data_IF_544483668530
#
_entry.id   IF_544483668530
#
_cell.length_a   1.000
_cell.length_b   1.000
_cell.length_c   1.000
_cell.angle_alpha   90.00
_cell.angle_beta   90.00
_cell.angle_gamma   90.00
#
_symmetry.space_group_name_H-M   'P 1'
#
loop_
_entity.id
_entity.type
_entity.pdbx_description
1 polymer ?
#
# COMPACT_ATOMS: atom_id res chain seq x y z
N UNK A 1 -17.74 8.69 -7.19
CA UNK A 1 -17.26 10.30 -6.90
C UNK A 1 -16.61 10.14 -8.40
N UNK A 2 -15.65 11.10 -8.81
CA UNK A 2 -14.84 11.34 -9.88
C UNK A 2 -13.51 10.71 -9.23
N UNK A 3 -13.54 10.56 -7.92
CA UNK A 3 -12.37 9.93 -7.61
C UNK A 3 -12.26 8.77 -7.48
N UNK A 4 -13.49 7.64 -8.04
CA UNK A 4 -13.19 6.53 -8.31
C UNK A 4 -12.87 6.11 -9.80
N UNK A 5 -13.17 7.00 -10.60
CA UNK A 5 -13.02 7.46 -12.13
C UNK A 5 -11.13 6.97 -12.37
N UNK A 6 -10.28 7.80 -11.27
CA UNK A 6 -8.96 7.69 -11.84
C UNK A 6 -7.95 6.53 -11.22
N UNK A 7 -8.50 5.56 -10.59
CA UNK A 7 -8.03 4.88 -9.46
C UNK A 7 -7.84 3.06 -10.26
N UNK A 8 -8.51 3.26 -11.61
CA UNK A 8 -8.08 1.76 -11.93
C UNK A 8 -6.94 1.18 -12.16
N UNK A 9 -6.71 0.31 -11.96
CA UNK A 9 -5.79 -1.13 -11.90
C UNK A 9 -5.84 -1.71 -12.80
N UNK A 10 -5.50 -2.34 -14.03
CA UNK A 10 -6.43 -3.18 -14.70
C UNK A 10 -5.08 -4.54 -14.62
N UNK A 11 -5.86 -5.66 -13.70
CA UNK A 11 -4.80 -6.82 -13.28
C UNK A 11 -5.16 -7.81 -14.10
N UNK A 12 -4.52 -8.39 -15.48
CA UNK A 12 -4.80 -9.92 -15.93
C UNK A 12 -4.31 -11.06 -15.45
N UNK A 13 -4.78 -11.64 -15.10
CA UNK A 13 -3.96 -13.10 -14.75
C UNK A 13 -3.68 -14.05 -15.53
N UNK A 14 -2.79 -14.73 -15.87
CA UNK A 14 -2.13 -15.66 -17.19
C UNK A 14 -1.06 -16.52 -15.73
N UNK A 15 -1.12 -17.73 -16.77
CA UNK A 15 -0.23 -18.98 -16.66
C UNK A 15 0.82 -18.97 -17.05
N UNK A 16 1.31 -18.04 -18.29
CA UNK A 16 2.49 -17.72 -18.80
C UNK A 16 2.48 -16.61 -18.93
N UNK A 17 3.79 -15.76 -19.12
CA UNK A 17 3.62 -14.78 -20.01
C UNK A 17 3.98 -14.40 -21.30
N UNK A 18 3.01 -14.91 -21.73
CA UNK A 18 2.51 -15.03 -23.20
C UNK A 18 1.47 -14.54 -23.21
N UNK A 19 0.96 -13.11 -23.85
CA UNK A 19 -0.13 -12.49 -24.25
C UNK A 19 0.30 -11.44 -25.82
N UNK A 20 0.15 -12.66 -26.84
CA UNK A 20 0.34 -11.62 -28.21
C UNK A 20 0.07 -10.32 -28.53
N UNK A 21 -1.21 -10.32 -28.38
CA UNK A 21 -2.39 -8.99 -28.61
C UNK A 21 -2.04 -8.38 -27.43
N UNK A 22 -1.28 -8.02 -26.93
CA UNK A 22 -1.32 -7.38 -25.73
C UNK A 22 -1.13 -5.70 -25.89
N UNK A 23 -0.43 -5.41 -26.83
CA UNK A 23 -0.49 -4.16 -27.75
C UNK A 23 -2.07 -3.35 -27.98
N UNK A 24 -2.74 -4.82 -28.97
CA UNK A 24 -3.60 -4.08 -29.83
C UNK A 24 -4.79 -4.02 -28.25
N UNK A 25 -4.54 -5.06 -27.20
CA UNK A 25 -5.43 -4.71 -26.35
C UNK A 25 -5.09 -3.38 -25.36
N UNK A 26 -4.14 -2.82 -25.04
CA UNK A 26 -3.75 -2.13 -24.51
C UNK A 26 -4.62 -0.74 -25.20
N UNK A 27 -4.07 -0.67 -26.10
CA UNK A 27 -4.93 0.01 -27.20
C UNK A 27 -6.58 0.03 -27.20
N UNK A 28 -7.05 -0.83 -27.81
CA UNK A 28 -8.44 -0.54 -27.54
C UNK A 28 -8.95 -0.50 -26.23
N UNK A 29 -8.27 -0.45 -25.47
CA UNK A 29 -8.84 -0.65 -23.36
C UNK A 29 -8.57 0.76 -23.35
N UNK A 30 -7.53 1.50 -23.40
CA UNK A 30 -7.38 3.06 -23.69
C UNK A 30 -8.38 3.40 -23.80
N UNK A 31 -8.80 3.23 -25.51
CA UNK A 31 -9.89 3.87 -26.12
C UNK A 31 -10.86 4.14 -25.58
N UNK A 32 -11.53 3.06 -25.01
CA UNK A 32 -12.76 2.64 -24.62
C UNK A 32 -12.83 3.42 -22.98
N UNK A 33 -11.57 3.44 -21.90
CA UNK A 33 -11.11 3.86 -20.78
C UNK A 33 -10.30 4.50 -20.66
N UNK A 34 -10.19 5.97 -21.11
CA UNK A 34 -9.34 7.04 -20.76
C UNK A 34 -8.56 7.06 -19.39
N UNK A 35 -9.50 7.07 -18.73
CA UNK A 35 -9.21 6.84 -17.13
C UNK A 35 -8.62 6.05 -16.52
N UNK A 36 -7.81 5.12 -17.60
CA UNK A 36 -7.05 4.01 -16.56
C UNK A 36 -5.49 4.25 -16.89
N UNK A 37 -4.87 4.56 -15.85
CA UNK A 37 -3.58 4.82 -15.24
C UNK A 37 -2.67 3.76 -15.49
N UNK A 38 -3.03 2.69 -15.26
CA UNK A 38 -1.86 1.68 -15.14
C UNK A 38 -2.48 0.00 -15.69
N UNK A 39 -1.75 -0.40 -16.17
CA UNK A 39 -2.08 -2.06 -16.96
C UNK A 39 -1.52 -2.75 -16.70
N UNK A 40 -1.37 -3.60 -15.82
CA UNK A 40 -0.51 -5.08 -15.09
C UNK A 40 -0.80 -6.00 -15.68
N UNK A 41 0.10 -7.05 -16.78
CA UNK A 41 -0.25 -8.75 -16.38
C UNK A 41 0.06 -9.03 -15.23
N UNK A 42 -0.53 -9.55 -14.17
CA UNK A 42 0.38 -10.59 -13.34
C UNK A 42 0.16 -12.46 -13.63
N UNK A 43 1.58 -12.77 -13.48
CA UNK A 43 1.58 -14.04 -13.84
C UNK A 43 1.73 -15.15 -12.45
N UNK A 44 0.23 -15.80 -12.84
CA UNK A 44 -0.26 -16.82 -11.96
C UNK A 44 0.18 -18.13 -11.95
N UNK A 45 0.92 -18.46 -12.35
CA UNK A 45 1.24 -20.36 -12.64
C UNK A 45 1.40 -21.82 -11.74
N UNK A 46 1.13 -21.23 -10.56
CA UNK A 46 1.25 -22.18 -9.14
C UNK A 46 -0.30 -22.40 -9.11
N UNK A 47 -0.30 -23.39 -9.10
CA UNK A 47 -1.99 -24.53 -8.43
C UNK A 47 -2.25 -23.80 -6.58
N UNK A 48 -2.22 -22.59 -6.35
CA UNK A 48 -2.35 -22.49 -4.69
C UNK A 48 -3.87 -22.19 -5.06
N UNK A 49 -4.01 -21.58 -3.62
CA UNK A 49 -4.93 -20.50 -3.23
C UNK A 49 -4.95 -18.92 -3.63
N UNK A 50 -3.89 -18.72 -3.72
CA UNK A 50 -3.50 -17.40 -4.02
C UNK A 50 -4.13 -16.63 -5.66
N UNK A 51 -4.65 -15.72 -5.68
CA UNK A 51 -5.40 -14.97 -6.21
C UNK A 51 -4.06 -14.22 -7.27
N UNK A 52 -2.62 -13.32 -6.94
CA UNK A 52 -1.98 -13.07 -7.45
C UNK A 52 -0.89 -14.01 -7.54
N UNK A 53 -0.10 -14.12 -8.77
CA UNK A 53 1.23 -14.47 -8.68
C UNK A 53 2.20 -13.57 -8.52
N UNK A 54 3.15 -14.17 -7.95
CA UNK A 54 4.89 -12.95 -8.02
C UNK A 54 5.14 -12.20 -8.51
N UNK A 55 5.30 -12.36 -10.29
CA UNK A 55 5.92 -11.95 -11.21
C UNK A 55 4.60 -10.69 -11.67
N UNK A 56 4.65 -9.98 -11.89
CA UNK A 56 4.08 -8.57 -12.21
C UNK A 56 4.58 -8.24 -14.10
N UNK A 57 4.27 -7.59 -14.93
CA UNK A 57 4.53 -7.32 -16.19
C UNK A 57 4.01 -5.90 -16.21
N UNK A 58 4.22 -4.68 -16.18
CA UNK A 58 3.38 -3.72 -16.70
C UNK A 58 3.18 -3.96 -18.16
N UNK A 59 2.44 -3.60 -18.64
CA UNK A 59 2.04 -3.61 -20.09
C UNK A 59 1.76 -2.10 -20.57
N UNK A 60 1.06 -1.00 -19.15
CA UNK A 60 1.04 0.13 -19.59
C UNK A 60 1.42 1.32 -18.66
N UNK A 61 1.60 2.54 -18.34
CA UNK A 61 1.78 3.10 -17.43
C UNK A 61 2.57 2.79 -16.43
N UNK A 62 2.78 3.30 -14.99
CA UNK A 62 3.78 3.44 -14.39
C UNK A 62 3.91 1.82 -13.07
N UNK A 63 2.57 0.93 -13.52
CA UNK A 63 2.45 -0.45 -12.95
C UNK A 63 2.02 -0.36 -11.06
N UNK A 64 1.29 1.04 -10.62
CA UNK A 64 1.25 1.39 -9.67
C UNK A 64 -0.08 2.56 -10.01
N UNK A 65 -1.20 2.53 -9.41
CA UNK A 65 -1.66 3.89 -8.98
C UNK A 65 -1.46 4.94 -7.64
N UNK A 66 -1.88 5.89 -7.28
CA UNK A 66 -1.41 6.96 -6.73
C UNK A 66 -3.24 7.09 -6.01
N UNK A 67 -3.09 7.65 -4.37
CA UNK A 67 -4.69 8.03 -4.25
C UNK A 67 -4.25 9.00 -2.59
N UNK A 68 -5.08 9.96 -2.58
CA UNK A 68 -4.86 10.74 -1.60
C UNK A 68 -5.90 10.51 -0.15
N UNK A 69 -5.28 10.17 0.90
CA UNK A 69 -5.94 10.11 1.91
C UNK A 69 -5.21 10.78 3.34
N UNK A 70 -6.35 11.43 3.88
CA UNK A 70 -6.63 12.78 4.98
C UNK A 70 -4.93 13.50 4.58
N UNK A 71 -4.48 14.17 3.82
CA UNK A 71 -3.61 14.92 3.12
C UNK A 71 -2.37 14.64 2.96
N UNK A 72 -2.11 13.00 2.46
CA UNK A 72 -0.94 12.13 2.28
C UNK A 72 -1.64 11.39 0.76
N UNK A 73 -0.83 11.40 0.06
CA UNK A 73 -0.32 10.68 -1.20
C UNK A 73 0.24 9.59 -1.08
N UNK A 74 -0.44 8.11 -1.68
CA UNK A 74 -0.04 7.18 -1.36
C UNK A 74 0.06 6.14 -2.71
N UNK A 75 1.54 5.84 -2.71
CA UNK A 75 1.62 4.79 -3.86
C UNK A 75 0.85 3.57 -3.67
N UNK A 76 0.09 2.83 -4.42
CA UNK A 76 -0.34 1.85 -4.59
C UNK A 76 -0.23 0.59 -5.52
N UNK A 77 0.87 -0.46 -4.92
CA UNK A 77 1.14 -1.67 -6.26
C UNK A 77 0.15 -2.41 -5.83
N UNK A 78 0.24 -3.82 -7.34
CA UNK A 78 -1.06 -4.81 -7.50
C UNK A 78 -0.86 -5.35 -6.14
N UNK A 79 -0.19 -5.80 -5.63
CA UNK A 79 0.21 -6.62 -4.40
C UNK A 79 -0.14 -5.48 -3.01
N UNK A 80 -0.39 -4.36 -3.23
CA UNK A 80 -0.22 -3.72 -1.89
C UNK A 80 -1.46 -3.83 -1.28
N UNK A 81 -2.33 -4.26 0.37
CA UNK A 81 -3.82 -3.74 0.13
C UNK A 81 -3.78 -2.63 0.88
N UNK A 82 -5.06 -1.92 0.26
CA UNK A 82 -5.76 -0.50 0.49
C UNK A 82 -7.30 -0.36 0.63
N UNK A 83 -7.21 0.17 1.69
CA UNK A 83 -9.19 0.24 1.81
C UNK A 83 -9.71 0.78 0.86
N UNK A 84 -10.48 0.43 0.13
CA UNK A 84 -11.61 0.48 -0.93
C UNK A 84 -12.46 1.90 -1.16
N UNK A 85 -12.69 2.39 0.63
CA UNK A 85 -13.67 3.16 0.73
C UNK A 85 -13.00 4.57 1.48
N UNK A 86 -12.34 5.62 0.40
CA UNK A 86 -11.49 6.19 1.35
C UNK A 86 -12.57 7.26 2.12
N UNK A 87 -13.56 7.42 1.97
CA UNK A 87 -14.37 8.43 3.20
C UNK A 87 -14.50 7.84 4.21
N UNK A 88 -14.77 6.54 4.27
CA UNK A 88 -15.40 5.56 5.64
C UNK A 88 -13.53 5.09 6.24
N UNK A 89 -12.12 5.09 5.20
CA UNK A 89 -11.21 5.40 5.90
C UNK A 89 -11.07 6.30 6.77
N UNK A 90 -11.03 7.66 5.87
CA UNK A 90 -10.50 8.86 6.80
C UNK A 90 -11.74 9.04 8.21
N UNK A 91 -12.50 8.59 7.92
CA UNK A 91 -13.41 8.47 9.16
C UNK A 91 -12.93 7.80 10.26
N UNK A 92 -12.96 6.36 10.13
CA UNK A 92 -11.88 5.45 11.26
C UNK A 92 -10.63 5.76 11.29
N UNK A 93 -9.80 6.57 10.55
CA UNK A 93 -8.61 6.55 10.83
C UNK A 93 -8.33 7.63 11.77
N UNK A 94 -9.47 9.13 11.38
CA UNK A 94 -9.11 9.77 12.26
C UNK A 94 -10.36 9.99 13.89
N UNK A 95 -10.99 8.96 13.47
CA UNK A 95 -11.59 8.67 14.78
C UNK A 95 -10.57 7.56 15.64
N UNK A 96 -9.74 6.42 15.08
CA UNK A 96 -8.75 5.76 16.11
C UNK A 96 -7.37 6.43 16.72
N UNK A 97 -7.02 7.34 15.96
CA UNK A 97 -6.20 8.39 16.18
C UNK A 97 -6.82 8.95 17.46
N UNK A 98 -8.11 9.54 17.37
CA UNK A 98 -8.39 10.68 18.75
C UNK A 98 -8.59 9.96 19.49
N UNK A 99 -8.89 8.39 19.50
CA UNK A 99 -8.98 7.79 20.73
C UNK A 99 -7.75 7.37 20.99
N UNK A 100 -6.96 7.18 20.64
CA UNK A 100 -5.60 7.07 21.48
C UNK A 100 -5.06 8.29 21.69
N UNK A 101 -5.48 9.13 21.82
CA UNK A 101 -5.16 10.29 22.76
C UNK A 101 -3.53 10.77 22.86
N UNK A 102 -2.74 10.87 21.85
CA UNK A 102 -1.52 10.78 21.45
C UNK A 102 -1.46 12.11 22.07
N UNK A 103 -0.10 12.61 22.74
CA UNK A 103 0.39 14.04 23.30
C UNK A 103 1.18 14.33 22.25
N UNK A 104 2.38 13.57 21.78
CA UNK A 104 3.09 13.93 20.80
C UNK A 104 4.81 13.79 21.15
N UNK A 105 4.51 12.30 22.22
CA UNK A 105 5.68 11.70 23.14
C UNK A 105 5.66 10.84 22.62
N UNK A 106 4.57 10.09 22.31
CA UNK A 106 4.50 8.57 22.22
C UNK A 106 5.81 8.33 20.68
N UNK A 107 5.70 6.60 21.01
CA UNK A 107 6.34 6.00 19.89
C UNK A 107 4.88 5.40 19.66
N UNK A 108 4.66 4.84 18.53
CA UNK A 108 3.32 4.17 17.85
C UNK A 108 4.27 2.85 16.59
N UNK A 109 3.36 1.70 17.29
CA UNK A 109 3.57 0.98 16.76
C UNK A 109 2.49 0.29 15.99
N UNK A 110 2.76 0.45 14.53
CA UNK A 110 1.86 0.28 13.44
C UNK A 110 1.94 -1.20 13.14
N UNK A 111 1.44 -1.97 13.52
CA UNK A 111 1.24 -3.82 13.11
C UNK A 111 0.50 -3.70 12.25
N UNK A 112 1.43 -4.98 10.94
CA UNK A 112 0.69 -5.39 9.86
C UNK A 112 0.42 -3.83 9.16
N UNK A 113 1.63 -2.85 9.05
CA UNK A 113 0.91 -1.53 8.85
C UNK A 113 0.66 -1.49 7.09
N UNK A 114 1.24 -2.20 6.04
CA UNK A 114 1.01 -2.57 4.63
C UNK A 114 1.32 -1.35 4.15
N UNK A 115 0.94 -0.38 3.10
CA UNK A 115 1.45 0.66 2.98
C UNK A 115 1.74 1.88 3.21
N UNK A 116 1.90 1.64 4.85
CA UNK A 116 1.80 2.70 6.38
C UNK A 116 0.51 3.73 6.20
N UNK A 117 -0.24 3.36 5.70
CA UNK A 117 -1.06 4.52 5.75
C UNK A 117 -1.67 5.05 6.95
N UNK A 118 -1.97 4.24 8.19
CA UNK A 118 -2.20 4.72 9.65
C UNK A 118 -1.13 5.42 10.08
N UNK A 119 -0.27 4.62 10.28
CA UNK A 119 1.12 5.36 10.78
C UNK A 119 1.67 6.76 10.37
N UNK A 120 1.71 6.85 8.66
CA UNK A 120 2.20 7.83 8.26
C UNK A 120 0.83 9.34 8.88
N UNK A 121 0.05 8.84 8.56
CA UNK A 121 -1.66 10.31 9.30
C UNK A 121 -1.12 9.85 11.00
N UNK A 122 -0.90 8.99 11.49
CA UNK A 122 -0.76 9.48 13.15
C UNK A 122 0.87 9.77 13.39
N UNK A 123 1.51 9.77 12.43
CA UNK A 123 3.12 10.58 12.90
C UNK A 123 2.96 12.04 13.06
N UNK A 124 1.87 12.42 12.42
CA UNK A 124 2.19 13.98 12.67
C UNK A 124 1.55 14.36 14.32
N UNK A 125 1.05 13.65 15.34
CA UNK A 125 0.93 13.89 16.62
C UNK A 125 1.36 12.66 17.52
N UNK A 126 2.90 11.94 17.10
CA UNK A 126 3.76 11.36 18.15
C UNK A 126 4.86 11.54 17.59
N UNK A 127 5.91 11.30 18.70
CA UNK A 127 7.56 11.18 18.48
C UNK A 127 8.07 10.03 17.05
N UNK A 128 7.45 9.55 17.03
CA UNK A 128 8.27 8.61 16.45
C UNK A 128 6.83 7.28 15.98
N UNK A 129 6.99 6.56 14.72
CA UNK A 129 5.71 5.51 14.46
C UNK A 129 7.12 4.48 13.92
N UNK A 130 6.67 2.99 13.99
CA UNK A 130 7.45 2.01 13.67
C UNK A 130 6.32 1.32 13.01
N UNK A 131 6.66 1.10 11.58
CA UNK A 131 5.64 0.25 10.86
C UNK A 131 6.26 -0.86 10.76
N UNK A 132 5.35 -2.15 10.75
CA UNK A 132 6.05 -3.53 10.37
C UNK A 132 5.06 -4.62 9.57
N UNK A 133 5.79 -4.63 8.76
CA UNK A 133 4.47 -5.66 7.55
C UNK A 133 5.64 -6.97 6.83
N UNK A 134 4.61 -7.89 7.08
CA UNK A 134 5.79 -8.71 6.19
C UNK A 134 5.53 -8.85 4.54
N UNK A 135 4.86 -8.23 3.55
CA UNK A 135 5.00 -8.04 2.59
C UNK A 135 6.05 -7.02 1.96
N UNK A 136 7.18 -7.47 1.30
CA UNK A 136 8.52 -6.51 1.31
C UNK A 136 7.76 -5.82 -0.33
N UNK A 137 6.81 -5.70 -1.03
CA UNK A 137 6.43 -4.80 -1.68
C UNK A 137 5.50 -3.68 -1.47
N UNK A 138 4.60 -4.15 -0.07
CA UNK A 138 4.03 -3.13 0.78
C UNK A 138 4.82 -2.34 1.48
N UNK A 139 5.92 -2.72 2.39
CA UNK A 139 7.16 -1.96 2.78
C UNK A 139 8.32 -1.08 2.24
N UNK A 140 8.26 -1.49 0.86
CA UNK A 140 8.91 -0.95 -0.42
C UNK A 140 8.20 0.47 -0.64
N UNK A 141 6.97 -0.09 -0.48
CA UNK A 141 5.62 0.85 -1.12
C UNK A 141 5.59 2.47 0.17
N UNK A 142 5.36 1.63 1.30
CA UNK A 142 5.43 2.24 2.46
C UNK A 142 6.61 3.35 2.75
N UNK A 143 7.59 3.05 2.62
CA UNK A 143 9.05 3.77 2.73
C UNK A 143 8.98 4.84 1.40
N UNK A 144 8.52 4.32 0.12
CA UNK A 144 8.18 5.49 -0.67
C UNK A 144 7.49 6.09 -0.63
N UNK A 145 6.21 6.21 0.27
CA UNK A 145 4.84 7.01 0.41
C UNK A 145 5.87 7.93 1.48
N UNK A 146 6.33 7.50 2.91
CA UNK A 146 6.86 8.52 3.23
C UNK A 146 7.86 9.09 3.37
N UNK A 147 8.71 8.66 2.32
CA UNK A 147 9.39 9.76 1.48
C UNK A 147 9.12 10.71 0.62
N UNK A 148 7.50 10.56 -0.24
CA UNK A 148 6.88 11.28 -0.97
C UNK A 148 6.55 11.89 -0.54
N UNK A 149 5.82 12.03 1.06
CA UNK A 149 5.08 12.56 1.58
C UNK A 149 6.14 13.77 2.16
N UNK A 150 7.53 13.96 3.05
CA UNK A 150 8.19 14.09 3.67
C UNK A 150 8.36 13.69 5.11
N UNK A 151 7.57 12.46 5.54
CA UNK A 151 7.35 12.08 6.74
C UNK A 151 8.72 11.50 7.36
N UNK A 152 9.33 12.19 8.14
CA UNK A 152 10.73 11.49 8.41
C UNK A 152 10.84 11.03 9.96
N UNK A 153 9.50 11.14 10.81
CA UNK A 153 9.24 10.58 11.88
C UNK A 153 8.88 8.88 11.91
N UNK A 154 9.21 8.15 10.93
CA UNK A 154 8.49 6.69 10.62
C UNK A 154 9.59 6.04 10.26
N UNK A 155 9.86 4.44 10.26
CA UNK A 155 10.62 3.38 10.38
C UNK A 155 9.95 2.10 9.97
N UNK A 156 10.39 1.82 8.96
CA UNK A 156 9.26 0.63 8.45
C UNK A 156 10.66 -0.45 8.85
N UNK A 157 9.81 -1.58 8.79
CA UNK A 157 10.67 -3.02 9.00
C UNK A 157 10.02 -4.32 8.19
N UNK A 158 10.56 -4.97 7.63
CA UNK A 158 10.11 -6.20 6.89
C UNK A 158 10.33 -7.53 7.89
N UNK A 159 9.12 -7.80 8.96
CA UNK A 159 9.09 -8.72 9.51
C UNK A 159 7.68 -9.38 10.20
N UNK A 160 7.26 -10.38 10.64
CA UNK A 160 6.31 -10.95 11.21
C UNK A 160 5.98 -10.01 12.28
N UNK A 161 4.88 -9.36 12.49
CA UNK A 161 5.20 -8.34 13.66
C UNK A 161 4.71 -8.71 15.11
N UNK A 162 4.17 -10.53 15.25
CA UNK A 162 4.45 -11.25 16.11
C UNK A 162 5.83 -11.32 16.60
N UNK A 163 6.58 -11.78 16.03
CA UNK A 163 8.13 -11.50 16.40
C UNK A 163 8.60 -10.71 16.48
N UNK A 164 8.49 -9.63 16.04
CA UNK A 164 9.24 -8.25 15.98
C UNK A 164 8.52 -7.59 17.41
N UNK A 165 7.73 -7.96 17.59
CA UNK A 165 6.90 -7.34 19.00
C UNK A 165 7.76 -7.95 20.26
N UNK A 166 8.06 -9.73 19.96
CA UNK A 166 8.53 -9.93 20.96
C UNK A 166 9.91 -9.21 20.89
N UNK A 167 10.95 -9.88 19.82
CA UNK A 167 12.38 -8.92 20.31
C UNK A 167 12.08 -8.02 20.87
N UNK A 168 11.04 -6.49 20.86
CA UNK A 168 11.49 -5.74 20.89
C UNK A 168 11.21 -5.64 22.34
N UNK A 169 10.11 -6.20 23.07
CA UNK A 169 9.77 -6.37 24.65
C UNK A 169 11.21 -7.37 25.61
N UNK A 170 12.27 -8.19 24.70
CA UNK A 170 13.17 -8.60 24.80
C UNK A 170 14.04 -7.31 25.63
N UNK A 171 14.29 -5.99 24.59
CA UNK A 171 15.35 -5.64 24.54
C UNK A 171 14.77 -4.51 25.58
N UNK A 172 13.75 -4.66 26.06
CA UNK A 172 13.18 -3.39 26.76
C UNK A 172 12.16 -1.99 26.23
N UNK A 173 12.39 -2.51 25.16
CA UNK A 173 11.65 -1.20 24.51
C UNK A 173 10.08 -0.80 24.45
N UNK A 174 10.19 0.53 25.24
CA UNK A 174 8.28 0.50 25.60
C UNK A 174 7.91 1.30 24.61
N UNK A 175 6.90 0.49 23.80
CA UNK A 175 5.65 1.46 23.11
C UNK A 175 5.00 2.57 24.09
#
# INVERSE_FOLDING_TARGET
SKMEEYRRILNKQAAAPVFPSKNNFVKALRKEHPEITSIVLNINDKKTSMILGERNIVLYGKGYIQDELCGYTFRISPHSFYQVNPVQTERLYKKAIRLADLKGKEKVLDAYCGIGTIGMIASKQVKEVIGVELNRDAVRDAIGNAKGNGVKNIRFYQADAGEFMVAMAEQGEKM
#
